data_IF_559984594671
#
_entry.id   IF_559984594671
#
_cell.length_a   1.000
_cell.length_b   1.000
_cell.length_c   1.000
_cell.angle_alpha   90.00
_cell.angle_beta   90.00
_cell.angle_gamma   90.00
#
_symmetry.space_group_name_H-M   'P 1'
#
loop_
_entity.id
_entity.type
_entity.pdbx_description
1 polymer ?
#
# COMPACT_ATOMS: atom_id res chain seq x y z
N UNK A 1 -70.05 35.43 -48.93
CA UNK A 1 -69.80 33.80 -48.31
C UNK A 1 -68.54 34.06 -48.02
N UNK A 2 -67.87 33.63 -46.62
CA UNK A 2 -66.53 33.96 -46.44
C UNK A 2 -65.90 32.69 -45.71
N UNK A 3 -65.16 31.99 -46.59
CA UNK A 3 -64.35 30.80 -45.93
C UNK A 3 -63.03 31.45 -45.15
N UNK A 4 -63.40 30.97 -43.80
CA UNK A 4 -62.37 31.28 -42.75
C UNK A 4 -61.20 30.05 -42.61
N UNK A 5 -60.34 30.40 -43.08
CA UNK A 5 -58.96 29.17 -42.75
C UNK A 5 -58.39 29.22 -41.99
N UNK A 6 -58.19 28.20 -40.67
CA UNK A 6 -57.36 27.71 -39.52
C UNK A 6 -55.98 27.41 -39.80
N UNK A 7 -55.38 28.58 -39.58
CA UNK A 7 -53.93 28.47 -39.84
C UNK A 7 -53.11 28.52 -38.66
N UNK A 8 -53.38 27.81 -37.70
CA UNK A 8 -53.01 28.38 -36.01
C UNK A 8 -52.63 26.78 -35.43
N UNK A 9 -52.90 25.89 -35.36
CA UNK A 9 -52.93 24.65 -35.06
C UNK A 9 -51.03 23.80 -35.44
N UNK A 10 -50.44 23.64 -36.55
CA UNK A 10 -49.44 23.14 -36.87
C UNK A 10 -47.94 24.02 -36.37
N UNK A 11 -47.97 24.70 -36.33
CA UNK A 11 -46.77 25.11 -35.95
C UNK A 11 -46.38 25.23 -34.00
N UNK A 12 -47.39 25.02 -33.70
CA UNK A 12 -46.78 24.75 -31.82
C UNK A 12 -46.75 23.14 -31.24
N UNK A 13 -47.03 22.30 -32.48
CA UNK A 13 -46.72 21.00 -32.12
C UNK A 13 -45.26 20.38 -32.71
N UNK A 14 -44.66 21.23 -33.39
CA UNK A 14 -43.44 21.25 -33.93
C UNK A 14 -42.46 21.99 -33.28
N UNK A 15 -43.00 22.73 -32.87
CA UNK A 15 -41.72 23.24 -31.43
C UNK A 15 -41.55 22.83 -30.36
N UNK A 16 -42.88 21.89 -30.31
CA UNK A 16 -42.91 21.18 -28.29
C UNK A 16 -42.08 19.57 -28.62
N UNK A 17 -42.31 19.40 -29.86
CA UNK A 17 -41.28 18.17 -30.60
C UNK A 17 -39.59 18.87 -30.72
N UNK A 18 -39.38 19.70 -31.14
CA UNK A 18 -37.98 20.20 -31.43
C UNK A 18 -37.56 20.78 -29.54
N UNK A 19 -37.71 21.11 -28.97
CA UNK A 19 -37.73 21.25 -27.35
C UNK A 19 -37.73 19.35 -26.63
N UNK A 20 -38.29 18.82 -27.17
CA UNK A 20 -38.49 17.39 -26.52
C UNK A 20 -37.35 16.95 -27.10
N UNK A 21 -36.89 16.97 -28.03
CA UNK A 21 -35.81 15.80 -28.99
C UNK A 21 -34.59 16.94 -27.97
N UNK A 22 -34.19 18.18 -28.24
CA UNK A 22 -33.05 18.83 -27.19
C UNK A 22 -33.17 18.11 -25.85
N UNK A 23 -34.26 17.92 -25.20
CA UNK A 23 -33.90 18.11 -24.09
C UNK A 23 -33.79 16.87 -23.56
N UNK A 24 -34.40 15.83 -24.38
CA UNK A 24 -33.41 14.38 -24.54
C UNK A 24 -32.45 14.25 -24.86
N UNK A 25 -31.76 15.18 -25.67
CA UNK A 25 -30.14 15.08 -26.47
C UNK A 25 -29.45 15.77 -25.23
N UNK A 26 -29.75 16.92 -24.23
CA UNK A 26 -29.20 17.27 -22.89
C UNK A 26 -29.23 16.20 -22.45
N UNK A 27 -30.14 15.56 -22.06
CA UNK A 27 -30.39 14.15 -20.88
C UNK A 27 -29.40 13.19 -21.09
N UNK A 28 -29.44 12.87 -22.81
CA UNK A 28 -28.52 11.90 -23.24
C UNK A 28 -26.44 12.09 -23.21
N UNK A 29 -26.75 13.13 -23.14
CA UNK A 29 -25.29 14.12 -23.08
C UNK A 29 -24.53 14.02 -21.61
N UNK A 30 -25.61 13.98 -20.57
CA UNK A 30 -25.90 13.63 -19.42
C UNK A 30 -25.36 11.98 -18.90
N UNK A 31 -25.06 11.63 -20.08
CA UNK A 31 -24.55 10.44 -19.04
C UNK A 31 -23.34 10.92 -18.93
N UNK A 32 -23.12 11.67 -17.98
CA UNK A 32 -21.42 11.24 -17.07
C UNK A 32 -21.15 9.86 -17.11
N UNK A 33 -20.24 10.02 -17.81
CA UNK A 33 -19.02 8.94 -17.87
C UNK A 33 -18.70 9.18 -16.72
N UNK A 34 -19.09 7.83 -15.97
CA UNK A 34 -18.86 7.37 -14.84
C UNK A 34 -17.33 6.92 -15.34
N UNK A 35 -16.02 7.60 -15.04
CA UNK A 35 -15.16 7.59 -15.43
C UNK A 35 -14.54 6.50 -14.26
N UNK A 36 -14.16 5.02 -14.76
CA UNK A 36 -14.11 4.29 -14.11
C UNK A 36 -13.27 5.28 -12.70
N UNK A 37 -13.67 5.23 -11.43
CA UNK A 37 -12.99 5.76 -10.53
C UNK A 37 -12.07 4.43 -9.78
N UNK A 38 -10.53 4.99 -10.28
CA UNK A 38 -9.52 3.97 -9.96
C UNK A 38 -9.25 4.11 -8.42
N UNK A 39 -9.08 3.33 -7.55
CA UNK A 39 -8.60 3.76 -6.68
C UNK A 39 -6.41 3.86 -6.95
N UNK A 40 -5.83 4.58 -6.59
CA UNK A 40 -4.38 5.05 -6.37
C UNK A 40 -4.01 4.82 -5.23
N UNK A 41 -3.32 3.99 -5.37
CA UNK A 41 -2.18 3.75 -3.81
C UNK A 41 -1.51 3.95 -4.01
N UNK A 42 -0.59 4.52 -3.10
CA UNK A 42 0.89 5.28 -2.59
C UNK A 42 1.22 4.66 -1.63
N UNK A 43 2.82 3.85 -1.65
CA UNK A 43 3.67 2.88 -0.54
C UNK A 43 3.89 4.33 0.59
N UNK A 44 4.04 3.96 1.83
CA UNK A 44 4.51 5.13 2.97
C UNK A 44 5.15 3.70 3.40
N UNK A 45 6.39 4.79 3.81
CA UNK A 45 7.88 4.58 4.44
C UNK A 45 7.74 5.31 5.83
N UNK A 46 6.87 4.42 7.24
CA UNK A 46 7.09 5.07 8.00
C UNK A 46 8.17 5.22 9.33
N UNK A 47 9.59 5.76 8.57
CA UNK A 47 10.44 5.97 9.38
C UNK A 47 10.85 7.04 9.74
N UNK A 48 10.02 7.95 9.11
CA UNK A 48 10.25 9.68 9.67
C UNK A 48 9.43 10.19 11.02
N UNK A 49 9.66 9.26 11.85
CA UNK A 49 9.83 9.32 12.98
C UNK A 49 10.27 7.97 13.74
N UNK A 50 10.59 8.27 15.29
CA UNK A 50 11.75 7.30 15.51
C UNK A 50 11.31 7.49 17.30
N UNK A 51 9.94 6.41 17.20
CA UNK A 51 9.07 6.83 18.88
C UNK A 51 9.53 5.26 18.96
N UNK A 52 10.33 4.14 18.58
CA UNK A 52 10.47 3.06 18.68
C UNK A 52 11.78 3.53 19.02
N UNK A 53 12.13 2.41 20.72
CA UNK A 53 13.33 2.49 21.38
C UNK A 53 14.42 2.02 20.44
N UNK A 54 14.20 0.60 19.59
CA UNK A 54 14.62 0.03 18.70
C UNK A 54 15.77 0.67 17.73
N UNK A 55 15.03 1.92 17.25
CA UNK A 55 15.85 2.68 16.17
C UNK A 55 16.80 3.39 16.43
N UNK A 56 16.33 4.40 18.13
CA UNK A 56 18.04 4.79 18.61
C UNK A 56 19.22 4.94 18.11
N UNK A 57 20.01 3.49 18.31
CA UNK A 57 20.99 3.00 17.76
C UNK A 57 21.47 3.90 16.62
N UNK A 58 20.31 3.91 15.65
CA UNK A 58 20.30 4.03 14.62
C UNK A 58 20.08 5.63 14.39
N UNK A 59 19.21 6.16 15.32
CA UNK A 59 19.01 7.62 14.39
C UNK A 59 18.57 8.28 16.64
N UNK A 60 19.58 8.35 16.98
CA UNK A 60 19.64 9.13 18.09
C UNK A 60 19.27 10.21 18.55
N UNK A 61 18.96 11.23 17.79
CA UNK A 61 18.07 12.02 17.64
C UNK A 61 16.20 12.12 18.13
N UNK A 62 15.83 10.85 17.49
CA UNK A 62 14.86 10.57 17.29
C UNK A 62 14.27 11.00 16.30
N UNK A 63 14.54 11.39 15.56
CA UNK A 63 14.00 11.96 14.08
C UNK A 63 14.01 11.08 13.14
N UNK A 64 13.83 9.66 13.18
CA UNK A 64 14.17 8.69 12.15
C UNK A 64 15.16 9.11 11.55
N UNK A 65 14.25 8.55 9.75
CA UNK A 65 15.24 8.89 8.72
C UNK A 65 15.78 9.75 8.49
N UNK A 66 15.20 11.14 9.01
CA UNK A 66 15.14 12.52 8.72
C UNK A 66 17.10 12.91 9.24
N UNK A 67 17.53 12.04 10.27
CA UNK A 67 18.96 12.19 10.65
C UNK A 67 19.79 11.72 9.53
N UNK A 68 19.69 10.98 8.74
CA UNK A 68 20.04 10.44 7.49
C UNK A 68 20.25 11.40 6.33
N UNK A 69 18.81 11.75 6.05
CA UNK A 69 18.80 13.20 5.06
C UNK A 69 19.43 13.97 5.89
N UNK A 70 19.20 14.62 6.91
CA UNK A 70 20.32 15.69 7.14
C UNK A 70 22.07 15.47 7.56
N UNK A 71 22.07 14.26 7.91
CA UNK A 71 23.95 13.87 8.11
C UNK A 71 24.42 13.81 6.31
N UNK A 72 23.71 13.85 5.54
CA UNK A 72 24.37 13.32 3.76
C UNK A 72 25.13 14.88 3.70
N UNK A 73 25.90 14.29 2.69
CA UNK A 73 27.09 14.93 2.42
C UNK A 73 26.68 15.55 0.93
N UNK A 74 27.41 16.72 0.17
CA UNK A 74 27.99 16.79 -1.43
C UNK A 74 28.44 15.81 -1.80
N UNK A 75 28.39 14.78 -2.88
CA UNK A 75 29.34 14.15 -3.65
C UNK A 75 29.74 14.58 -4.06
N UNK A 76 30.13 15.38 -4.96
CA UNK A 76 31.16 16.28 -6.00
C UNK A 76 30.83 17.50 -5.41
N UNK A 77 31.96 19.10 -6.43
CA UNK A 77 31.80 20.36 -6.28
C UNK A 77 30.47 20.86 -6.80
N UNK A 78 30.11 20.04 -7.89
CA UNK A 78 29.11 21.09 -8.95
C UNK A 78 27.68 19.86 -8.32
N UNK A 79 27.86 19.62 -7.38
CA UNK A 79 26.56 18.58 -6.69
C UNK A 79 25.48 19.70 -5.80
N UNK A 80 24.50 20.07 -6.88
CA UNK A 80 23.24 20.80 -6.19
C UNK A 80 22.88 20.54 -4.44
N UNK A 81 23.39 20.93 -3.67
CA UNK A 81 23.12 20.62 -2.65
C UNK A 81 22.29 21.06 -1.76
N UNK A 82 21.20 21.25 -1.35
CA UNK A 82 20.23 22.05 -0.83
C UNK A 82 18.86 21.33 -0.85
N UNK A 83 18.73 20.08 0.13
CA UNK A 83 17.63 18.92 0.39
C UNK A 83 17.08 18.93 1.36
N UNK A 84 16.19 20.27 2.06
CA UNK A 84 16.04 20.53 3.05
C UNK A 84 14.40 20.27 2.38
N UNK A 85 13.48 19.38 2.98
CA UNK A 85 12.39 19.23 2.69
C UNK A 85 11.55 20.69 2.60
N UNK A 86 10.37 20.36 1.83
CA UNK A 86 9.43 21.32 1.50
C UNK A 86 8.95 22.05 2.74
N UNK A 87 8.42 20.78 3.59
CA UNK A 87 7.71 20.96 5.14
C UNK A 87 8.52 20.72 6.13
N UNK A 88 9.78 20.99 5.90
CA UNK A 88 11.05 20.84 7.10
C UNK A 88 11.14 19.02 7.36
N UNK A 89 11.92 18.74 8.64
CA UNK A 89 11.61 17.28 9.39
C UNK A 89 10.77 17.10 9.93
N UNK A 90 9.47 16.82 9.26
CA UNK A 90 7.93 16.58 9.95
C UNK A 90 8.30 15.33 10.30
N UNK A 91 7.06 15.13 11.76
CA UNK A 91 7.15 14.13 12.18
C UNK A 91 5.84 13.04 12.34
N UNK A 92 5.57 11.76 11.23
CA UNK A 92 4.98 11.48 10.43
C UNK A 92 3.76 10.51 11.92
N UNK A 93 4.59 10.29 13.31
CA UNK A 93 3.49 10.25 14.20
C UNK A 93 2.68 11.16 14.66
N UNK A 94 2.38 12.46 14.28
CA UNK A 94 1.99 13.97 14.91
C UNK A 94 0.72 13.88 13.93
N UNK A 95 -0.29 13.87 14.56
CA UNK A 95 -1.94 13.37 13.57
C UNK A 95 -2.05 14.89 12.83
N UNK A 96 -1.33 15.93 13.09
CA UNK A 96 -1.76 17.04 12.65
C UNK A 96 -1.03 17.31 11.50
N UNK A 97 0.35 16.37 11.28
CA UNK A 97 1.07 16.27 9.88
C UNK A 97 0.69 15.07 8.94
N UNK A 98 0.26 14.79 9.47
CA UNK A 98 -0.69 13.18 8.90
C UNK A 98 -1.92 13.74 8.07
N UNK A 99 -3.08 14.84 9.02
CA UNK A 99 -3.95 15.73 8.41
C UNK A 99 -3.25 16.39 7.08
N UNK A 100 -2.12 17.03 6.81
CA UNK A 100 -1.45 17.50 5.90
C UNK A 100 -0.83 16.14 4.86
N UNK A 101 -0.78 15.36 5.18
CA UNK A 101 -0.34 14.43 3.87
C UNK A 101 -1.28 14.04 3.54
N UNK A 102 -2.55 13.52 4.48
CA UNK A 102 -3.85 12.98 3.73
C UNK A 102 -4.25 13.72 2.78
N UNK A 103 -3.95 15.56 3.15
CA UNK A 103 -4.75 16.41 2.38
C UNK A 103 -4.41 16.44 0.94
N UNK A 104 -2.79 16.65 1.48
CA UNK A 104 -2.14 16.95 -0.33
C UNK A 104 -2.53 15.22 -0.58
N UNK A 105 -2.18 14.60 -0.27
CA UNK A 105 -2.30 13.09 -1.25
C UNK A 105 -3.53 12.69 -1.80
N UNK A 106 -5.10 13.09 -1.79
CA UNK A 106 -6.47 13.33 -1.89
C UNK A 106 -6.26 14.38 -2.96
N UNK A 107 -6.06 15.41 -2.45
CA UNK A 107 -6.20 16.56 -3.83
C UNK A 107 -5.45 16.43 -4.57
N UNK A 108 -4.38 15.25 -4.87
CA UNK A 108 -3.51 14.88 -5.85
C UNK A 108 -4.11 13.47 -6.47
N UNK A 109 -5.44 12.74 -6.68
CA UNK A 109 -5.64 11.90 -6.87
C UNK A 109 -5.38 10.61 -6.15
N UNK A 110 -4.59 10.39 -5.10
CA UNK A 110 -4.10 9.33 -4.30
C UNK A 110 -4.83 8.92 -2.90
N UNK A 111 -5.70 8.11 -2.87
CA UNK A 111 -6.58 7.51 -1.53
C UNK A 111 -6.52 6.52 -1.24
N UNK A 112 -5.70 5.84 -1.19
CA UNK A 112 -5.22 4.55 -0.74
C UNK A 112 -3.68 4.58 0.01
N UNK A 113 -3.16 4.73 0.98
CA UNK A 113 -1.58 4.39 1.60
C UNK A 113 -1.40 3.08 1.78
N UNK A 114 -0.64 2.51 1.37
CA UNK A 114 0.30 0.99 1.57
C UNK A 114 1.05 1.50 2.82
N UNK A 115 0.97 1.05 4.20
CA UNK A 115 1.56 1.12 5.39
C UNK A 115 2.80 0.07 5.16
N UNK A 116 4.27 0.44 4.76
CA UNK A 116 5.09 -0.52 5.21
C UNK A 116 5.14 -1.00 6.89
N UNK A 117 4.64 -2.10 6.74
CA UNK A 117 4.21 -2.65 7.93
C UNK A 117 5.68 -3.66 8.63
N UNK A 118 6.11 -3.51 9.96
CA UNK A 118 7.02 -4.44 10.13
C UNK A 118 6.98 -5.16 11.46
N UNK A 119 7.63 -6.24 11.70
CA UNK A 119 7.40 -7.18 12.74
C UNK A 119 8.64 -7.75 13.23
N UNK A 120 9.39 -8.10 14.34
CA UNK A 120 10.52 -7.92 14.25
C UNK A 120 10.66 -8.28 16.03
N UNK A 121 11.75 -9.05 16.62
CA UNK A 121 11.67 -9.97 17.95
C UNK A 121 10.13 -9.88 18.61
N UNK A 122 9.17 -10.51 17.76
CA UNK A 122 7.85 -10.82 18.33
C UNK A 122 6.81 -9.66 18.66
N UNK A 123 6.81 -8.43 17.93
CA UNK A 123 6.22 -7.51 18.43
C UNK A 123 6.54 -6.33 16.90
N UNK A 124 5.39 -5.34 16.53
CA UNK A 124 5.44 -4.79 15.41
C UNK A 124 6.96 -3.69 15.49
N UNK A 125 7.40 -3.09 14.79
CA UNK A 125 8.31 -1.96 14.48
C UNK A 125 8.04 -0.96 13.80
N UNK A 126 8.36 0.19 13.97
CA UNK A 126 7.91 1.58 13.36
C UNK A 126 6.15 1.78 13.04
N UNK A 127 5.55 1.25 13.97
CA UNK A 127 3.95 1.28 13.97
C UNK A 127 3.49 2.25 14.01
N UNK A 128 3.91 3.45 14.90
CA UNK A 128 3.74 4.61 15.64
C UNK A 128 2.97 5.71 14.19
N UNK A 129 3.79 5.54 13.38
CA UNK A 129 3.08 6.22 12.24
C UNK A 129 0.99 6.36 12.24
N UNK A 130 1.20 4.75 12.17
CA UNK A 130 0.13 4.44 11.62
C UNK A 130 -1.12 5.07 13.02
N UNK A 131 -0.47 4.04 14.04
CA UNK A 131 -1.38 4.29 15.24
C UNK A 131 -1.32 5.92 15.76
N UNK A 132 -0.50 6.45 15.45
CA UNK A 132 -0.37 8.18 16.42
C UNK A 132 -0.69 8.54 15.52
N UNK A 133 0.00 8.62 14.28
CA UNK A 133 -0.38 9.81 13.03
C UNK A 133 -1.60 9.32 12.25
N UNK A 134 -2.08 8.65 11.29
CA UNK A 134 -3.31 8.12 10.54
C UNK A 134 -4.28 7.96 11.27
N UNK A 135 -4.36 7.04 12.44
CA UNK A 135 -5.24 6.64 13.03
C UNK A 135 -5.95 7.64 14.09
N UNK A 136 -5.00 8.43 14.23
CA UNK A 136 -5.75 10.12 14.95
C UNK A 136 -5.78 10.92 14.22
N UNK A 137 -5.69 11.24 12.88
CA UNK A 137 -5.72 12.01 11.95
C UNK A 137 -7.40 12.39 12.05
N UNK A 138 -8.11 13.67 11.67
CA UNK A 138 -8.77 14.12 12.01
C UNK A 138 -9.77 13.84 10.52
N UNK A 139 -8.99 14.12 9.30
CA UNK A 139 -9.56 13.75 7.88
C UNK A 139 -9.18 12.13 7.49
N UNK A 140 -9.12 11.51 8.60
CA UNK A 140 -8.44 9.65 7.78
C UNK A 140 -9.75 9.16 7.11
N UNK A 141 -10.79 9.19 7.11
CA UNK A 141 -12.20 9.60 6.59
C UNK A 141 -11.79 9.55 5.10
N UNK A 142 -11.56 10.31 4.67
CA UNK A 142 -10.98 10.56 2.97
C UNK A 142 -9.88 9.77 2.72
N UNK A 143 -9.36 9.05 3.67
CA UNK A 143 -7.96 7.54 2.32
C UNK A 143 -8.39 6.40 3.80
N UNK A 144 -8.09 5.81 2.54
CA UNK A 144 -8.13 4.34 2.96
C UNK A 144 -6.51 4.00 3.05
N UNK A 145 -6.43 2.92 3.67
CA UNK A 145 -5.04 1.85 3.93
C UNK A 145 -5.43 0.41 4.17
N UNK A 146 -3.89 -0.11 3.65
CA UNK A 146 -3.69 -1.47 3.88
C UNK A 146 -2.39 -1.90 4.48
N UNK A 147 -2.10 -2.81 5.02
CA UNK A 147 -0.83 -3.23 5.22
C UNK A 147 -0.03 -4.03 4.30
N UNK A 148 1.34 -3.73 4.02
CA UNK A 148 2.45 -4.21 3.37
C UNK A 148 2.66 -4.89 4.72
N UNK A 149 3.34 -6.27 4.88
CA UNK A 149 4.43 -6.51 5.85
C UNK A 149 5.74 -6.79 5.18
N UNK A 150 6.60 -5.82 5.37
CA UNK A 150 7.74 -6.21 5.05
C UNK A 150 9.13 -6.76 5.56
N UNK A 151 8.82 -8.24 5.30
CA UNK A 151 9.45 -8.97 5.98
C UNK A 151 10.64 -9.71 5.58
N UNK A 152 11.69 -8.54 5.38
CA UNK A 152 12.89 -8.31 4.79
C UNK A 152 13.84 -8.15 6.04
N UNK A 153 14.52 -9.18 5.69
CA UNK A 153 16.13 -8.76 6.90
C UNK A 153 16.06 -7.39 7.47
N UNK A 154 16.34 -6.77 8.51
CA UNK A 154 17.13 -5.96 8.90
C UNK A 154 18.69 -5.93 9.05
N UNK A 155 19.41 -5.36 8.10
CA UNK A 155 21.06 -5.09 7.64
C UNK A 155 21.62 -3.86 8.54
N UNK A 156 22.55 -3.94 9.08
CA UNK A 156 23.56 -3.05 9.50
C UNK A 156 23.91 -2.07 8.63
N UNK A 157 23.39 -1.84 7.68
CA UNK A 157 23.16 0.25 6.25
C UNK A 157 22.25 0.36 6.53
N UNK A 158 21.49 0.73 7.20
CA UNK A 158 20.79 1.41 8.68
C UNK A 158 21.58 2.38 9.05
N UNK A 159 22.88 1.49 9.57
CA UNK A 159 23.68 2.85 10.79
C UNK A 159 24.57 3.36 9.80
N UNK A 160 24.56 4.48 9.28
CA UNK A 160 25.55 5.16 8.11
C UNK A 160 26.61 4.61 8.78
N UNK A 161 27.32 4.94 10.03
CA UNK A 161 28.55 4.64 10.53
C UNK A 161 28.94 3.46 10.10
N UNK A 162 27.93 2.35 9.79
CA UNK A 162 28.53 0.85 9.90
C UNK A 162 28.68 0.68 8.26
N UNK A 163 27.76 1.51 7.57
CA UNK A 163 28.16 1.35 6.17
C UNK A 163 28.55 1.40 5.28
N UNK A 164 29.49 2.15 5.78
CA UNK A 164 31.17 1.90 4.94
C UNK A 164 32.02 0.59 5.15
N UNK A 165 31.71 -0.12 6.31
CA UNK A 165 32.30 -2.11 6.15
C UNK A 165 31.56 -2.66 5.35
N UNK A 166 30.92 -3.03 4.53
CA UNK A 166 30.34 -3.55 3.74
C UNK A 166 30.08 -5.08 4.19
N UNK A 167 29.74 -5.09 5.39
CA UNK A 167 29.39 -6.29 6.07
C UNK A 167 27.90 -6.61 5.73
N UNK A 168 27.39 -7.12 5.68
CA UNK A 168 25.62 -7.61 5.69
C UNK A 168 25.43 -8.24 6.67
N UNK A 169 25.52 -7.67 8.00
CA UNK A 169 25.21 -8.47 9.16
C UNK A 169 23.57 -8.60 9.45
N UNK A 170 22.90 -9.11 9.43
CA UNK A 170 21.59 -9.11 9.73
C UNK A 170 21.45 -8.75 11.26
N UNK A 171 20.79 -7.69 11.80
CA UNK A 171 20.04 -7.15 12.86
C UNK A 171 18.90 -7.84 13.51
N UNK A 172 18.09 -8.19 12.81
CA UNK A 172 16.42 -8.57 12.95
C UNK A 172 16.37 -9.04 11.90
N UNK A 173 15.85 -10.50 11.64
CA UNK A 173 15.51 -11.27 10.96
C UNK A 173 13.81 -11.03 10.49
N UNK A 174 13.29 -10.96 8.85
CA UNK A 174 12.32 -10.93 8.89
C UNK A 174 11.42 -12.10 8.21
N UNK A 175 11.97 -13.11 8.90
CA UNK A 175 11.64 -14.44 8.11
C UNK A 175 10.77 -14.60 10.00
N UNK A 176 9.49 -15.63 9.84
CA UNK A 176 9.30 -16.19 11.35
C UNK A 176 8.62 -17.45 10.74
N UNK A 177 8.75 -17.87 12.31
CA UNK A 177 8.01 -19.13 11.80
C UNK A 177 6.29 -19.40 12.21
N UNK A 178 5.83 -20.65 11.80
CA UNK A 178 4.07 -20.81 11.77
C UNK A 178 3.50 -20.19 12.83
N UNK A 179 4.23 -20.25 14.19
CA UNK A 179 3.43 -19.64 15.45
C UNK A 179 2.98 -18.12 15.34
N UNK A 180 4.68 -17.24 14.74
CA UNK A 180 4.49 -15.78 14.52
C UNK A 180 3.79 -15.36 13.80
N UNK A 181 3.76 -16.48 12.60
CA UNK A 181 3.03 -15.78 11.44
C UNK A 181 1.62 -15.80 11.69
N UNK A 182 1.32 -16.84 12.83
CA UNK A 182 -0.33 -17.10 13.14
C UNK A 182 -0.71 -16.09 14.12
N UNK A 183 0.31 -15.53 15.30
CA UNK A 183 0.39 -14.45 15.79
C UNK A 183 -0.06 -13.16 14.93
N UNK A 184 0.88 -12.50 14.14
CA UNK A 184 0.96 -11.31 12.90
C UNK A 184 0.12 -11.73 12.59
N UNK A 185 -0.80 -12.75 11.65
CA UNK A 185 -2.33 -12.56 11.32
C UNK A 185 -3.19 -12.09 12.24
N UNK A 186 -3.37 -12.79 13.30
CA UNK A 186 -4.29 -12.80 13.97
C UNK A 186 -4.46 -11.06 14.57
N UNK A 187 -3.10 -11.12 15.10
CA UNK A 187 -3.42 -9.54 15.26
C UNK A 187 -3.69 -8.42 14.29
N UNK A 188 -3.53 -8.82 13.05
CA UNK A 188 -4.04 -7.63 12.09
C UNK A 188 -5.36 -7.60 11.99
N UNK A 189 -6.08 -8.58 12.01
CA UNK A 189 -7.47 -9.01 11.94
C UNK A 189 -7.89 -8.28 12.87
N UNK A 190 -7.57 -8.27 14.41
CA UNK A 190 -8.26 -8.01 15.10
C UNK A 190 -8.26 -6.43 15.49
N UNK A 191 -7.34 -5.78 15.07
CA UNK A 191 -6.62 -4.43 15.17
C UNK A 191 -7.38 -3.54 14.15
N UNK A 192 -6.96 -4.10 12.60
CA UNK A 192 -7.18 -3.15 11.60
C UNK A 192 -8.31 -3.23 10.89
N UNK A 193 -8.62 -5.00 10.43
CA UNK A 193 -9.13 -5.12 9.35
C UNK A 193 -10.77 -4.90 9.36
N UNK A 194 -11.52 -4.64 10.64
CA UNK A 194 -12.36 -4.07 10.81
C UNK A 194 -12.57 -2.59 10.89
N UNK A 195 -12.19 -2.13 10.53
CA UNK A 195 -11.52 -0.09 10.61
C UNK A 195 -11.94 0.09 9.26
N UNK A 196 -13.21 0.95 9.18
CA UNK A 196 -14.08 1.52 8.44
C UNK A 196 -12.93 2.02 7.11
N UNK A 197 -11.41 3.00 7.49
CA UNK A 197 -10.66 3.41 6.76
C UNK A 197 -9.78 1.99 6.21
N UNK A 198 -9.57 1.02 6.36
CA UNK A 198 -9.01 -0.36 5.86
C UNK A 198 -9.48 -0.79 4.59
N UNK A 199 -8.90 -0.75 3.75
CA UNK A 199 -8.72 -1.05 2.58
C UNK A 199 -9.28 -2.07 2.00
N UNK A 200 -10.10 -2.48 1.52
CA UNK A 200 -11.16 -3.59 0.73
C UNK A 200 -11.57 -4.23 -0.57
N UNK A 201 -11.41 -5.08 -1.15
CA UNK A 201 -11.70 -4.67 -2.50
C UNK A 201 -13.21 -6.46 -2.71
N UNK A 202 -14.10 -5.71 -2.95
CA UNK A 202 -15.56 -6.47 -2.57
C UNK A 202 -15.89 -7.15 -1.04
N UNK A 203 -15.07 -5.90 -0.42
CA UNK A 203 -15.29 -6.47 1.11
C UNK A 203 -14.56 -7.64 1.58
N UNK A 204 -13.52 -7.63 0.50
CA UNK A 204 -12.29 -8.40 1.54
C UNK A 204 -11.00 -7.40 1.50
N UNK A 205 -10.62 -7.76 3.06
CA UNK A 205 -9.00 -7.08 3.61
C UNK A 205 -8.17 -7.41 2.44
N UNK A 206 -7.28 -6.66 2.46
CA UNK A 206 -6.07 -6.34 1.72
C UNK A 206 -4.97 -6.49 2.53
N UNK A 207 -4.55 -7.52 2.33
CA UNK A 207 -2.80 -7.47 2.95
C UNK A 207 -1.46 -7.81 1.91
N UNK A 208 -1.15 -7.02 1.91
CA UNK A 208 0.48 -7.34 0.81
C UNK A 208 1.69 -8.03 1.76
N UNK A 209 2.30 -8.78 0.86
CA UNK A 209 3.43 -9.86 1.65
C UNK A 209 5.05 -8.96 0.68
N UNK A 210 5.58 -8.35 1.12
CA UNK A 210 6.87 -8.11 0.50
C UNK A 210 7.86 -9.07 0.21
N UNK A 211 8.25 -9.57 0.71
CA UNK A 211 9.37 -10.75 0.68
C UNK A 211 8.98 -12.47 0.62
N UNK A 212 8.68 -13.11 -0.60
CA UNK A 212 8.10 -14.61 -0.28
C UNK A 212 9.19 -15.53 -0.11
N UNK A 213 10.54 -15.29 -0.39
CA UNK A 213 11.39 -15.76 0.04
C UNK A 213 11.92 -16.27 1.60
N UNK A 214 11.61 -15.03 2.22
CA UNK A 214 11.81 -15.15 3.78
C UNK A 214 10.31 -15.89 4.31
N UNK A 215 9.14 -15.48 3.66
CA UNK A 215 7.99 -16.05 4.00
C UNK A 215 7.79 -17.72 3.95
N UNK A 216 8.32 -18.36 2.67
CA UNK A 216 8.35 -19.62 2.60
C UNK A 216 10.06 -20.50 3.64
N UNK A 217 11.04 -19.97 3.38
CA UNK A 217 11.95 -19.94 4.30
C UNK A 217 11.07 -20.68 5.79
N UNK A 218 10.79 -18.98 6.49
CA UNK A 218 10.39 -19.31 7.88
C UNK A 218 9.07 -20.27 8.29
N UNK A 219 8.73 -20.04 7.15
CA UNK A 219 7.28 -21.51 7.08
C UNK A 219 7.68 -22.56 7.11
N UNK A 220 8.92 -22.99 6.64
CA UNK A 220 9.48 -23.56 6.19
C UNK A 220 8.99 -25.05 5.10
N UNK A 221 8.91 -24.13 4.09
CA UNK A 221 8.70 -24.48 2.70
C UNK A 221 7.29 -24.12 1.76
N UNK A 222 7.30 -24.76 0.48
CA UNK A 222 6.26 -24.12 -0.15
C UNK A 222 4.90 -24.54 0.75
N UNK A 223 4.39 -26.16 0.57
CA UNK A 223 3.53 -26.77 0.75
C UNK A 223 3.08 -25.94 2.24
N UNK A 224 3.95 -25.65 2.87
CA UNK A 224 3.54 -25.28 4.59
C UNK A 224 3.34 -23.80 4.68
N UNK A 225 3.58 -22.89 3.72
CA UNK A 225 3.25 -22.23 3.07
C UNK A 225 1.85 -21.79 2.75
N UNK A 226 1.67 -22.82 1.55
CA UNK A 226 0.39 -22.70 0.76
C UNK A 226 -0.78 -23.09 2.26
N UNK A 227 -0.10 -24.15 3.30
CA UNK A 227 -1.08 -24.15 4.43
C UNK A 227 -1.55 -23.17 5.13
N UNK A 228 -0.44 -22.32 5.35
CA UNK A 228 -0.58 -20.96 5.95
C UNK A 228 -1.09 -19.73 5.19
N UNK A 229 -0.87 -19.44 4.03
CA UNK A 229 -1.88 -18.79 3.68
C UNK A 229 -3.47 -19.14 4.10
N UNK A 230 -3.72 -20.27 2.95
CA UNK A 230 -4.93 -21.45 3.57
C UNK A 230 -5.56 -20.90 5.06
N UNK A 231 -5.06 -20.99 6.21
CA UNK A 231 -5.47 -20.52 7.42
C UNK A 231 -5.77 -19.58 7.40
N UNK A 232 -5.01 -18.30 7.18
CA UNK A 232 -5.26 -16.75 6.89
C UNK A 232 -6.61 -16.49 6.76
N UNK A 233 -6.76 -17.25 5.35
CA UNK A 233 -8.05 -16.83 4.55
C UNK A 233 -8.90 -17.11 5.63
N UNK A 234 -9.12 -18.64 6.17
CA UNK A 234 -10.24 -19.07 7.22
C UNK A 234 -10.34 -18.29 8.44
N UNK A 235 -8.91 -17.55 8.89
CA UNK A 235 -9.26 -17.30 10.31
C UNK A 235 -10.00 -15.30 9.68
N UNK A 236 -10.08 -15.09 8.65
CA UNK A 236 -10.26 -13.43 8.16
C UNK A 236 -11.54 -14.30 7.79
N UNK A 237 -12.44 -15.26 7.04
CA UNK A 237 -14.09 -15.52 7.01
C UNK A 237 -14.13 -15.72 8.31
N UNK A 238 -13.90 -16.49 9.78
CA UNK A 238 -13.96 -16.79 11.07
C UNK A 238 -14.42 -15.27 11.39
N UNK A 239 -13.83 -14.04 11.17
CA UNK A 239 -13.55 -12.91 11.53
C UNK A 239 -15.16 -11.99 10.93
N UNK A 240 -15.82 -12.57 9.75
CA UNK A 240 -16.98 -12.09 9.61
C UNK A 240 -16.89 -11.63 8.15
N UNK A 241 -15.59 -11.60 7.48
CA UNK A 241 -15.30 -11.47 6.14
C UNK A 241 -15.76 -12.44 4.87
N UNK A 242 -15.80 -11.78 3.31
CA UNK A 242 -15.91 -13.25 2.58
C UNK A 242 -14.72 -13.94 2.31
N UNK A 243 -13.68 -13.21 1.94
CA UNK A 243 -12.11 -13.46 1.77
C UNK A 243 -11.28 -12.66 2.51
N UNK A 244 -9.63 -12.99 2.00
CA UNK A 244 -8.74 -12.09 1.81
C UNK A 244 -8.57 -12.27 0.58
N UNK A 245 -7.59 -10.75 0.52
CA UNK A 245 -7.17 -10.15 -0.83
C UNK A 245 -5.65 -10.27 -0.68
N UNK A 246 -4.78 -11.61 -0.94
CA UNK A 246 -3.45 -11.52 -0.05
C UNK A 246 -2.73 -11.14 -1.60
N UNK A 247 -1.89 -9.70 -1.65
CA UNK A 247 -0.75 -9.50 -2.87
C UNK A 247 0.69 -9.66 -2.56
N UNK A 248 1.30 -9.95 -2.95
CA UNK A 248 2.81 -10.03 -3.22
C UNK A 248 3.32 -8.64 -4.13
N UNK A 249 4.27 -8.66 -3.20
CA UNK A 249 5.45 -7.40 -3.68
C UNK A 249 6.46 -8.37 -4.59
N UNK A 250 6.50 -7.94 -6.07
CA UNK A 250 7.39 -8.46 -6.97
C UNK A 250 8.99 -7.43 -7.28
N UNK A 251 9.65 -7.89 -7.16
CA UNK A 251 11.33 -7.62 -7.54
C UNK A 251 11.83 -8.08 -8.79
N UNK A 252 11.08 -9.18 -9.93
CA UNK A 252 12.08 -9.56 -10.66
C UNK A 252 10.48 -9.55 -11.59
N UNK A 253 10.56 -9.90 -12.77
CA UNK A 253 9.38 -10.69 -13.40
C UNK A 253 9.38 -12.16 -13.66
N UNK A 254 10.62 -12.76 -13.36
CA UNK A 254 10.86 -14.09 -13.30
C UNK A 254 11.41 -14.46 -11.34
N UNK A 255 10.56 -15.03 -10.81
CA UNK A 255 11.23 -15.75 -9.46
C UNK A 255 11.74 -17.06 -9.36
N UNK A 256 13.54 -16.80 -9.63
CA UNK A 256 14.50 -18.30 -9.74
C UNK A 256 13.98 -18.76 -8.16
N UNK A 257 12.80 -19.49 -8.06
CA UNK A 257 12.82 -20.39 -7.34
C UNK A 257 13.15 -21.67 -7.14
N UNK A 258 14.46 -21.53 -5.63
CA UNK A 258 15.21 -22.98 -5.40
C UNK A 258 14.13 -23.50 -4.67
N UNK A 259 13.42 -24.71 -5.31
CA UNK A 259 12.71 -25.30 -4.01
C UNK A 259 13.13 -26.06 -2.89
N UNK A 260 12.80 -26.34 -2.08
CA UNK A 260 13.30 -27.07 -0.84
C UNK A 260 14.00 -27.98 -0.99
N UNK A 261 13.97 -28.77 -2.00
CA UNK A 261 14.85 -29.50 -2.37
C UNK A 261 16.15 -29.33 -3.60
N UNK A 262 16.60 -28.33 -3.35
CA UNK A 262 17.47 -27.44 -3.59
C UNK A 262 18.01 -27.77 -5.61
N UNK A 263 16.28 -27.92 -5.85
CA UNK A 263 16.53 -27.94 -7.65
C UNK A 263 16.20 -26.57 -8.23
N UNK A 264 17.04 -25.64 -8.48
CA UNK A 264 16.76 -24.44 -9.00
C UNK A 264 15.44 -24.66 -10.74
N UNK A 265 14.13 -24.13 -10.17
CA UNK A 265 13.46 -24.35 -11.25
C UNK A 265 13.12 -22.97 -11.47
N UNK A 266 13.12 -22.39 -12.89
CA UNK A 266 12.85 -21.25 -13.42
C UNK A 266 11.32 -21.56 -13.22
N UNK A 267 10.38 -20.66 -11.97
CA UNK A 267 9.12 -20.67 -12.51
C UNK A 267 8.39 -19.48 -12.88
N UNK A 268 7.62 -19.17 -14.16
CA UNK A 268 6.89 -17.62 -14.59
C UNK A 268 6.54 -16.89 -13.11
N UNK A 269 6.56 -16.21 -12.88
CA UNK A 269 6.28 -15.63 -11.73
C UNK A 269 4.61 -15.61 -11.17
N UNK A 270 3.61 -15.59 -12.48
CA UNK A 270 2.21 -15.13 -12.37
C UNK A 270 1.95 -16.95 -12.03
N UNK A 271 2.74 -18.17 -12.12
CA UNK A 271 2.08 -19.07 -12.32
C UNK A 271 2.43 -19.34 -10.53
N UNK A 272 3.77 -19.14 -10.77
CA UNK A 272 3.89 -19.17 -9.01
C UNK A 272 3.80 -18.83 -7.72
N UNK A 273 2.88 -17.23 -8.00
CA UNK A 273 2.08 -16.24 -7.31
C UNK A 273 0.83 -16.90 -6.73
N UNK A 274 0.25 -17.33 -7.75
CA UNK A 274 -1.06 -18.03 -7.91
C UNK A 274 -1.01 -19.46 -7.41
N UNK A 275 -0.37 -20.30 -7.54
CA UNK A 275 0.39 -21.68 -6.56
C UNK A 275 0.13 -21.14 -5.21
N UNK A 276 0.89 -20.59 -4.75
CA UNK A 276 1.00 -20.23 -3.49
C UNK A 276 -0.15 -19.78 -2.89
N UNK A 277 -0.96 -19.09 -3.76
CA UNK A 277 -2.23 -18.47 -2.99
C UNK A 277 -2.29 -17.07 -2.78
N UNK A 278 -1.73 -16.66 -3.97
CA UNK A 278 -1.85 -15.43 -3.93
C UNK A 278 -3.05 -14.67 -4.94
N UNK A 279 -3.73 -13.57 -4.64
CA UNK A 279 -4.39 -13.03 -5.82
C UNK A 279 -4.20 -12.34 -7.06
N UNK A 280 -3.08 -11.54 -6.74
CA UNK A 280 -2.33 -10.25 -7.15
C UNK A 280 -0.71 -9.63 -6.60
N UNK A 281 -0.19 -9.56 -7.48
CA UNK A 281 1.10 -8.96 -7.16
C UNK A 281 1.64 -7.28 -8.21
N UNK A 282 2.31 -6.24 -6.97
CA UNK A 282 2.32 -5.31 -7.88
C UNK A 282 4.16 -5.57 -7.79
N UNK A 283 4.56 -4.13 -8.26
CA UNK A 283 6.21 -3.69 -7.95
C UNK A 283 6.53 -2.80 -6.89
N UNK A 284 7.51 -2.75 -6.06
CA UNK A 284 7.28 -2.19 -5.28
C UNK A 284 8.40 -0.65 -5.79
N UNK A 285 8.84 -0.66 -7.23
CA UNK A 285 9.70 0.26 -7.78
C UNK A 285 9.29 0.34 -9.11
N UNK A 286 9.44 1.26 -10.27
CA UNK A 286 9.34 0.73 -11.89
C UNK A 286 10.97 0.41 -11.96
N UNK A 287 11.70 0.95 -11.13
CA UNK A 287 13.00 1.20 -11.34
C UNK A 287 14.01 -0.20 -12.30
N UNK A 288 13.09 -1.03 -11.15
CA UNK A 288 13.62 -2.42 -11.84
C UNK A 288 13.48 -3.21 -13.42
N UNK A 289 12.76 -2.35 -13.97
CA UNK A 289 12.20 -2.60 -15.47
C UNK A 289 13.26 -1.63 -16.16
N UNK A 290 14.13 -1.03 -16.17
CA UNK A 290 14.32 0.09 -16.52
C UNK A 290 16.54 -0.36 -16.96
N UNK A 291 16.64 -2.14 -16.74
CA UNK A 291 17.76 -2.43 -16.65
C UNK A 291 18.09 -3.63 -17.43
#
# INVERSE_FOLDING_TARGET
MMKKVSFTANHKKKGLSRVLILVILLLSCVQVSRAARYDVAAFLYPAYCADDPRLRPFWPMGMGEWETVMTMQQRHPGHPWNRTPLWGYINEADPAVMEMEIGQAVDHGINVFIFDWYWYDGRPFMETTLRNGFLKARNRDRMKFFLMWANHDVLNLWDTRLARFQEDNVIWQGKVDREEFERICLRNINMYFHLPEYYKIEGKPVFMIYDVHNLIEGLGGVEKTQEALRWFRQEVKKAGFPDLEIMLTMWAPNLNYSGLDGNKTEVPANEFVTELGFNSSTHYQFAHYLW
#
